data_IF_838979235252
#
_entry.id   IF_838979235252
#
_cell.length_a   1.000
_cell.length_b   1.000
_cell.length_c   1.000
_cell.angle_alpha   90.00
_cell.angle_beta   90.00
_cell.angle_gamma   90.00
#
_symmetry.space_group_name_H-M   'P 1'
#
loop_
_entity.id
_entity.type
_entity.pdbx_description
1 polymer ?
#
# COMPACT_ATOMS: atom_id res chain seq x y z
N UNK A 1 18.56 11.00 6.63
CA UNK A 1 19.18 10.24 5.83
C UNK A 1 18.81 8.62 6.11
N UNK A 2 19.61 8.33 7.49
CA UNK A 2 19.29 7.03 7.97
C UNK A 2 18.06 6.16 8.21
N UNK A 3 17.23 6.92 7.97
CA UNK A 3 15.72 6.53 8.12
C UNK A 3 15.63 6.24 6.71
N UNK A 4 15.49 6.58 5.40
CA UNK A 4 15.13 6.57 4.41
C UNK A 4 16.41 5.12 3.40
N UNK A 5 17.42 5.24 4.01
CA UNK A 5 18.18 3.77 3.57
C UNK A 5 17.73 2.74 4.18
N UNK A 6 17.04 2.99 5.55
CA UNK A 6 16.59 1.79 6.16
C UNK A 6 15.16 1.30 5.57
N UNK A 7 14.48 2.42 5.34
CA UNK A 7 13.11 2.14 4.60
C UNK A 7 13.15 1.10 3.59
N UNK A 8 14.45 1.71 2.71
CA UNK A 8 14.36 1.33 1.21
C UNK A 8 14.98 -0.17 1.20
N UNK A 9 15.60 -0.62 2.09
CA UNK A 9 16.53 -1.95 2.53
C UNK A 9 15.32 -3.00 2.79
N UNK A 10 14.33 -2.69 3.52
CA UNK A 10 13.29 -3.38 4.05
C UNK A 10 12.42 -3.42 2.53
N UNK A 11 12.19 -2.71 2.10
CA UNK A 11 11.24 -2.76 0.76
C UNK A 11 11.99 -3.58 0.21
N UNK A 12 13.27 -3.28 -0.19
CA UNK A 12 13.94 -4.43 -1.34
C UNK A 12 13.64 -5.67 -0.52
N UNK A 13 14.24 -5.86 0.62
CA UNK A 13 14.24 -7.47 1.10
C UNK A 13 12.68 -7.72 1.21
N UNK A 14 11.51 -7.34 1.40
CA UNK A 14 9.91 -7.09 0.82
C UNK A 14 10.13 -8.03 -0.90
N UNK A 15 10.80 -7.29 -1.86
CA UNK A 15 10.61 -7.29 -3.02
C UNK A 15 11.22 -8.48 -3.91
N UNK A 16 12.24 -9.22 -2.62
CA UNK A 16 13.14 -10.43 -3.36
C UNK A 16 12.12 -11.35 -2.14
N UNK A 17 11.42 -10.72 -1.14
CA UNK A 17 10.48 -12.44 -1.04
C UNK A 17 9.05 -12.23 -1.07
N UNK A 18 9.31 -11.05 -2.54
CA UNK A 18 7.52 -11.22 -3.22
C UNK A 18 7.23 -12.65 -3.96
N UNK A 19 8.17 -13.28 -4.48
CA UNK A 19 7.81 -14.44 -4.99
C UNK A 19 6.87 -15.94 -3.98
N UNK A 20 7.30 -15.51 -2.44
CA UNK A 20 6.85 -16.41 -1.52
C UNK A 20 5.57 -15.61 -0.70
N UNK A 21 5.19 -14.26 -1.21
CA UNK A 21 4.33 -13.81 -0.46
C UNK A 21 3.10 -13.42 -1.02
N UNK A 22 3.75 -13.10 -2.35
CA UNK A 22 2.27 -13.38 -3.75
C UNK A 22 1.20 -13.85 -3.43
N UNK A 23 0.74 -15.10 -3.03
CA UNK A 23 -0.73 -15.52 -2.72
C UNK A 23 -1.50 -14.98 -1.66
N UNK A 24 -0.52 -14.90 -0.46
CA UNK A 24 -0.97 -13.96 0.46
C UNK A 24 -1.23 -12.84 0.50
N UNK A 25 -0.58 -12.02 -0.37
CA UNK A 25 -1.57 -10.45 -1.15
C UNK A 25 -2.15 -10.78 -2.57
N UNK A 26 -2.63 -11.99 -2.68
CA UNK A 26 -3.27 -12.01 -4.18
C UNK A 26 -4.64 -12.11 -3.24
N UNK A 27 -5.51 -11.00 -4.48
CA UNK A 27 -7.11 -10.90 -4.24
C UNK A 27 -7.77 -12.06 -4.89
N UNK A 28 -7.22 -12.83 -5.96
CA UNK A 28 -7.52 -14.33 -6.35
C UNK A 28 -7.65 -15.21 -4.79
N UNK A 29 -6.87 -15.36 -4.14
CA UNK A 29 -7.19 -16.30 -3.29
C UNK A 29 -8.06 -16.20 -2.17
N UNK A 30 -8.68 -15.16 -2.32
CA UNK A 30 -9.55 -14.64 -1.06
C UNK A 30 -10.81 -15.17 -1.84
N UNK A 31 -11.43 -14.96 -3.03
CA UNK A 31 -12.26 -15.50 -4.02
C UNK A 31 -12.19 -16.72 -3.88
N UNK A 32 -11.43 -17.72 -4.26
CA UNK A 32 -11.36 -19.24 -4.39
C UNK A 32 -11.74 -19.46 -2.90
N UNK A 33 -11.25 -18.96 -1.81
CA UNK A 33 -11.29 -19.59 -0.23
C UNK A 33 -12.94 -18.90 -0.33
N UNK A 34 -13.51 -18.17 -0.94
CA UNK A 34 -14.62 -17.56 -0.83
C UNK A 34 -15.78 -18.73 -1.26
N UNK A 35 -15.07 -19.07 -2.17
CA UNK A 35 -16.29 -20.75 -3.29
C UNK A 35 -16.42 -21.30 -2.44
N UNK A 36 -15.49 -22.10 -1.97
CA UNK A 36 -14.86 -23.46 -1.33
C UNK A 36 -15.13 -23.63 0.43
N UNK A 37 -15.38 -21.88 0.88
CA UNK A 37 -15.85 -21.85 2.42
C UNK A 37 -14.54 -21.75 2.88
N UNK A 38 -13.38 -21.49 2.47
CA UNK A 38 -12.51 -21.36 3.46
C UNK A 38 -11.76 -20.15 3.76
N UNK A 39 -11.99 -19.70 5.02
CA UNK A 39 -10.90 -18.65 5.04
C UNK A 39 -9.55 -18.65 5.26
N UNK A 40 -8.83 -18.04 4.17
CA UNK A 40 -7.53 -18.33 4.06
C UNK A 40 -6.53 -17.21 4.56
N UNK A 41 -5.14 -17.60 4.43
CA UNK A 41 -4.07 -17.11 4.75
C UNK A 41 -4.51 -15.26 3.98
N UNK A 42 -4.40 -15.19 3.07
CA UNK A 42 -4.81 -13.82 2.04
C UNK A 42 -5.64 -12.87 2.98
N UNK A 43 -7.22 -13.79 3.51
CA UNK A 43 -7.95 -12.96 4.06
C UNK A 43 -7.53 -12.62 5.48
N UNK A 44 -7.29 -13.61 6.17
CA UNK A 44 -6.14 -12.94 7.77
C UNK A 44 -5.43 -11.66 7.28
N UNK A 45 -4.67 -11.76 6.39
CA UNK A 45 -3.48 -10.70 6.26
C UNK A 45 -4.12 -9.51 5.95
N UNK A 46 -5.43 -9.70 4.99
CA UNK A 46 -6.18 -8.05 4.63
C UNK A 46 -6.93 -7.91 5.86
N UNK A 47 -7.40 -8.71 6.58
CA UNK A 47 -7.97 -8.62 8.00
C UNK A 47 -7.09 -7.79 9.07
N UNK A 48 -5.32 -8.16 8.98
CA UNK A 48 -4.32 -7.71 9.96
C UNK A 48 -3.59 -6.42 9.49
N UNK A 49 -3.98 -6.24 7.96
CA UNK A 49 -3.56 -4.74 7.84
C UNK A 49 -4.76 -3.91 8.15
N UNK A 50 -6.09 -4.16 7.34
CA UNK A 50 -6.91 -3.36 8.01
C UNK A 50 -6.59 -2.70 9.57
N UNK A 51 -6.61 -3.79 10.63
CA UNK A 51 -6.64 -3.74 11.58
C UNK A 51 -4.97 -2.89 11.96
N UNK A 52 -4.20 -3.05 11.65
CA UNK A 52 -3.04 -2.30 11.90
C UNK A 52 -3.25 -1.41 11.15
N UNK A 53 -3.54 -0.69 10.39
CA UNK A 53 -3.86 0.48 9.46
C UNK A 53 -4.38 1.79 10.80
N UNK A 54 -5.59 1.01 11.17
CA UNK A 54 -6.01 1.66 12.22
C UNK A 54 -4.96 2.45 12.86
N UNK A 55 -3.85 1.94 13.19
CA UNK A 55 -2.82 2.44 14.60
C UNK A 55 -1.89 3.35 13.35
N UNK A 56 -1.43 2.74 12.53
CA UNK A 56 -0.05 2.57 11.42
C UNK A 56 -0.29 3.58 10.78
N UNK A 57 -1.86 3.84 10.01
CA UNK A 57 -1.92 3.99 9.18
C UNK A 57 -1.41 3.67 7.53
N UNK A 58 -1.01 4.07 6.62
CA UNK A 58 -0.70 3.22 5.63
C UNK A 58 1.08 2.88 6.03
N UNK A 59 1.27 2.61 6.81
CA UNK A 59 2.94 2.43 6.72
C UNK A 59 3.12 1.13 5.98
N UNK A 60 2.43 0.25 6.34
CA UNK A 60 3.01 -1.00 5.12
C UNK A 60 3.40 -1.05 3.62
N UNK A 61 2.22 0.16 3.18
CA UNK A 61 2.99 0.58 1.91
C UNK A 61 4.10 1.14 1.63
N UNK A 62 4.35 1.94 2.58
CA UNK A 62 5.93 2.76 2.92
C UNK A 62 6.94 1.83 3.43
N UNK A 63 7.55 0.54 3.87
CA UNK A 63 8.29 -0.20 4.38
C UNK A 63 8.20 -1.07 4.08
N UNK A 64 7.12 -2.03 3.85
CA UNK A 64 6.98 -3.43 3.72
C UNK A 64 6.13 -3.96 2.77
N UNK A 65 5.19 -3.15 1.74
CA UNK A 65 4.76 -3.94 0.80
C UNK A 65 5.68 -3.87 -0.49
N UNK A 66 5.93 -5.17 -1.32
CA UNK A 66 6.34 -5.73 -2.28
C UNK A 66 6.26 -5.04 -3.40
N UNK A 67 5.40 -4.59 -4.42
CA UNK A 67 4.86 -3.76 -5.02
C UNK A 67 5.32 -2.14 -5.01
N UNK A 68 5.73 -1.60 -3.77
CA UNK A 68 6.13 -0.55 -2.96
C UNK A 68 7.80 -0.46 -3.77
N UNK A 69 8.48 -1.55 -3.21
CA UNK A 69 9.68 -2.13 -3.46
C UNK A 69 10.35 -2.02 -4.89
N UNK A 70 9.42 -2.66 -6.34
CA UNK A 70 9.14 -2.42 -7.84
C UNK A 70 9.40 -1.14 -8.23
N UNK A 71 8.04 -0.42 -7.58
CA UNK A 71 7.82 0.62 -7.85
C UNK A 71 9.15 1.78 -7.48
N UNK A 72 9.44 1.57 -6.18
CA UNK A 72 10.70 2.58 -6.13
C UNK A 72 11.95 2.06 -6.89
N UNK A 73 12.36 1.12 -7.51
CA UNK A 73 12.72 0.66 -7.81
C UNK A 73 13.39 1.88 -9.41
N UNK A 74 11.86 1.52 -10.04
CA UNK A 74 11.56 2.05 -11.52
C UNK A 74 11.82 3.53 -11.08
N UNK A 75 11.44 4.42 -9.72
CA UNK A 75 11.36 5.54 -9.34
C UNK A 75 12.96 6.23 -10.78
N UNK A 76 13.99 4.80 -10.40
CA UNK A 76 15.15 5.48 -10.95
C UNK A 76 15.42 5.82 -12.36
N UNK A 77 14.78 5.58 -13.38
CA UNK A 77 14.42 5.43 -14.54
C UNK A 77 13.38 6.49 -14.76
N UNK A 78 11.89 6.44 -14.08
CA UNK A 78 10.60 7.47 -14.52
C UNK A 78 10.49 7.98 -12.97
N UNK A 79 11.16 9.32 -12.91
CA UNK A 79 11.02 10.04 -11.65
C UNK A 79 9.68 10.86 -12.06
N UNK A 80 8.77 10.87 -13.25
CA UNK A 80 7.77 12.00 -13.27
C UNK A 80 6.48 11.89 -12.07
N UNK A 81 5.76 12.63 -11.76
CA UNK A 81 5.15 13.11 -10.73
C UNK A 81 3.64 12.36 -11.90
N UNK A 82 2.89 11.17 -11.70
CA UNK A 82 1.75 10.98 -12.45
C UNK A 82 0.31 11.77 -11.67
N UNK A 83 -0.33 11.92 -12.92
CA UNK A 83 -1.16 13.10 -13.03
C UNK A 83 -2.54 12.86 -11.97
N UNK A 84 -2.40 13.52 -10.79
CA UNK A 84 -3.02 12.75 -9.73
C UNK A 84 -4.87 13.82 -9.39
N UNK A 85 -5.90 13.35 -8.94
CA UNK A 85 -7.04 13.70 -8.78
C UNK A 85 -8.32 12.42 -8.88
N UNK A 86 -9.01 12.70 -9.99
CA UNK A 86 -10.42 11.51 -9.90
C UNK A 86 -9.75 10.56 -10.46
N UNK A 87 -8.18 10.41 -11.19
CA UNK A 87 -7.53 9.31 -11.15
C UNK A 87 -7.19 8.01 -10.29
N UNK A 88 -7.22 8.94 -9.23
CA UNK A 88 -7.05 8.06 -7.62
C UNK A 88 -7.77 6.96 -7.68
N UNK A 89 -9.22 7.40 -7.95
CA UNK A 89 -10.54 6.67 -7.54
C UNK A 89 -10.69 5.64 -8.42
N UNK A 90 -9.86 5.29 -9.04
CA UNK A 90 -9.83 4.13 -10.00
C UNK A 90 -9.45 3.15 -9.33
N UNK A 91 -8.79 2.56 -8.12
CA UNK A 91 -8.56 1.71 -7.24
C UNK A 91 -10.18 1.76 -6.70
N UNK A 92 -10.15 2.15 -5.64
CA UNK A 92 -12.13 2.55 -5.02
C UNK A 92 -12.63 1.72 -6.22
N UNK A 93 -13.52 1.67 -6.90
CA UNK A 93 -13.81 1.15 -7.95
C UNK A 93 -13.26 -0.35 -8.14
N UNK A 94 -12.22 -1.02 -8.76
CA UNK A 94 -11.88 -2.31 -8.41
C UNK A 94 -11.78 -2.64 -7.46
N UNK A 95 -11.68 -2.40 -6.27
CA UNK A 95 -11.67 -2.72 -4.47
C UNK A 95 -13.14 -3.20 -4.58
N UNK A 96 -14.25 -2.38 -4.85
CA UNK A 96 -15.86 -2.24 -4.59
C UNK A 96 -15.96 -3.44 -5.84
N UNK A 97 -15.48 -3.86 -6.83
CA UNK A 97 -16.10 -4.83 -7.42
C UNK A 97 -15.77 -6.08 -7.45
N UNK A 98 -14.16 -6.13 -6.70
CA UNK A 98 -13.53 -7.13 -6.10
C UNK A 98 -14.34 -7.38 -4.37
N UNK A 99 -14.83 -6.69 -3.61
CA UNK A 99 -15.89 -6.81 -2.89
C UNK A 99 -17.08 -7.51 -2.83
N UNK A 100 -17.59 -6.87 -4.15
CA UNK A 100 -19.19 -7.39 -4.64
C UNK A 100 -18.98 -8.92 -4.34
N UNK A 101 -17.65 -9.65 -5.95
CA UNK A 101 -17.77 -10.52 -5.67
C UNK A 101 -17.07 -11.55 -4.89
N UNK A 102 -16.60 -10.84 -3.80
CA UNK A 102 -16.36 -11.81 -2.34
C UNK A 102 -17.25 -11.85 -1.59
N UNK A 103 -17.96 -10.77 -1.70
CA UNK A 103 -19.78 -11.02 -1.16
C UNK A 103 -20.72 -12.34 -1.88
N UNK A 104 -20.84 -11.96 -3.36
CA UNK A 104 -21.50 -13.26 -4.25
C UNK A 104 -20.83 -14.65 -3.79
N UNK A 105 -19.30 -14.88 -3.97
CA UNK A 105 -18.88 -15.72 -4.13
C UNK A 105 -19.30 -16.73 -2.44
N UNK A 106 -19.49 -15.96 -1.58
CA UNK A 106 -19.40 -16.16 -0.13
C UNK A 106 -21.45 -17.03 0.16
N UNK A 107 -21.90 -15.81 -0.13
CA UNK A 107 -23.38 -16.44 -0.10
C UNK A 107 -23.06 -18.01 -1.16
N UNK A 108 -23.09 -17.84 -2.15
CA UNK A 108 -23.59 -18.94 -3.39
C UNK A 108 -22.45 -20.15 -3.03
N UNK A 109 -21.70 -19.99 -1.83
CA UNK A 109 -20.60 -20.87 -1.34
C UNK A 109 -21.63 -22.17 -1.05
N UNK A 110 -20.94 -23.53 -1.61
CA UNK A 110 -21.53 -25.00 -1.36
C UNK A 110 -21.29 -26.09 -0.17
N UNK A 111 -20.22 -25.25 0.35
CA UNK A 111 -19.63 -26.25 1.37
C UNK A 111 -19.86 -25.34 3.14
N UNK A 112 -19.61 -25.88 3.87
CA UNK A 112 -19.12 -25.49 5.35
C UNK A 112 -18.09 -24.37 5.62
N UNK A 113 -17.98 -23.91 6.97
CA UNK A 113 -17.00 -22.98 6.83
C UNK A 113 -15.34 -23.60 7.44
N UNK A 114 -14.55 -23.56 6.67
CA UNK A 114 -12.96 -24.31 7.01
C UNK A 114 -11.94 -22.65 7.23
N UNK A 115 -11.33 -23.07 8.09
CA UNK A 115 -10.29 -22.08 8.05
C UNK A 115 -8.89 -22.87 7.88
N UNK A 116 -8.02 -22.76 6.44
CA UNK A 116 -7.02 -23.15 6.39
C UNK A 116 -6.17 -21.70 5.89
N UNK A 117 -5.13 -21.65 6.71
CA UNK A 117 -4.00 -20.48 6.56
C UNK A 117 -3.45 -20.72 5.09
N UNK A 118 -3.13 -22.38 5.37
CA UNK A 118 -2.31 -22.73 3.74
C UNK A 118 -3.15 -23.03 2.79
N UNK A 119 -4.24 -23.11 2.71
CA UNK A 119 -4.67 -22.91 1.42
C UNK A 119 -4.39 -22.68 -0.22
N UNK A 120 -3.68 -23.25 -0.88
CA UNK A 120 -3.10 -23.20 -2.10
C UNK A 120 -1.65 -22.96 -2.05
N UNK A 121 -1.13 -23.25 -0.72
CA UNK A 121 0.64 -23.06 -0.75
C UNK A 121 1.39 -24.11 -0.30
N UNK A 122 1.78 -24.93 -1.16
CA UNK A 122 2.47 -25.98 -1.20
C UNK A 122 4.29 -26.15 -0.23
N UNK A 123 3.91 -26.65 0.65
CA UNK A 123 4.97 -26.78 1.88
C UNK A 123 5.19 -25.28 2.15
N UNK A 124 4.46 -24.31 2.42
CA UNK A 124 4.43 -22.53 2.93
C UNK A 124 4.89 -21.94 1.67
N UNK A 125 5.35 -22.79 0.41
CA UNK A 125 5.85 -21.84 -0.88
C UNK A 125 4.78 -21.55 -1.69
N UNK A 126 4.51 -20.47 -2.19
CA UNK A 126 3.53 -19.77 -3.16
C UNK A 126 3.89 -19.98 -4.07
N UNK A 127 5.12 -20.37 -5.25
CA UNK A 127 5.25 -20.67 -6.49
C UNK A 127 5.71 -22.55 -6.18
N UNK A 128 5.12 -23.22 -6.54
CA UNK A 128 5.75 -24.73 -7.02
C UNK A 128 5.63 -25.25 -8.63
N UNK A 129 4.51 -24.23 -8.98
CA UNK A 129 4.16 -24.75 -10.26
C UNK A 129 4.52 -23.77 -11.60
N UNK A 130 4.52 -24.20 -12.81
CA UNK A 130 4.84 -23.45 -13.55
C UNK A 130 3.65 -22.29 -13.81
N UNK A 131 2.47 -22.13 -13.33
CA UNK A 131 1.92 -21.56 -13.76
C UNK A 131 1.65 -20.73 -12.50
N UNK A 132 2.36 -20.65 -11.24
CA UNK A 132 2.56 -19.55 -10.59
C UNK A 132 3.65 -19.26 -10.61
N UNK A 133 4.82 -19.57 -11.37
CA UNK A 133 5.35 -18.52 -12.23
C UNK A 133 5.06 -17.66 -13.39
N UNK A 134 3.91 -17.97 -14.13
CA UNK A 134 3.65 -17.39 -14.90
C UNK A 134 3.06 -15.96 -14.33
N UNK A 135 2.15 -16.39 -13.49
CA UNK A 135 0.90 -15.48 -12.64
C UNK A 135 2.00 -14.30 -11.68
N UNK A 136 3.31 -15.04 -11.19
CA UNK A 136 4.34 -14.07 -10.26
C UNK A 136 4.56 -12.75 -11.67
N UNK A 137 5.36 -13.35 -12.90
CA UNK A 137 6.14 -12.47 -13.70
C UNK A 137 5.00 -11.79 -14.05
N UNK A 138 3.73 -12.45 -14.58
CA UNK A 138 2.67 -11.37 -14.97
C UNK A 138 2.50 -9.88 -14.17
N UNK A 139 2.58 -10.47 -12.76
CA UNK A 139 1.85 -9.41 -11.75
C UNK A 139 3.02 -8.68 -11.48
N UNK A 140 4.15 -8.92 -11.63
CA UNK A 140 5.73 -8.03 -11.53
C UNK A 140 5.66 -7.66 -12.45
N UNK A 141 5.55 -7.58 -14.19
CA UNK A 141 4.94 -6.98 -15.15
C UNK A 141 4.13 -5.99 -15.10
N UNK A 142 2.80 -6.19 -14.46
CA UNK A 142 1.65 -5.04 -14.28
C UNK A 142 2.15 -4.25 -13.59
N UNK A 143 3.00 -4.54 -12.46
CA UNK A 143 3.59 -3.56 -11.19
C UNK A 143 4.60 -2.67 -12.25
N UNK A 144 5.08 -2.84 -12.96
CA UNK A 144 6.86 -2.25 -12.93
C UNK A 144 6.68 -1.93 -14.70
N UNK A 145 6.00 -1.98 -15.59
CA UNK A 145 5.49 -1.75 -17.01
C UNK A 145 5.14 0.07 -16.62
N UNK A 146 3.96 -0.09 -16.29
CA UNK A 146 3.35 1.35 -15.68
C UNK A 146 4.09 2.18 -14.57
N UNK A 147 4.94 1.54 -13.78
CA UNK A 147 6.02 2.28 -13.19
C UNK A 147 6.99 2.84 -13.80
N UNK A 148 7.60 2.58 -14.84
CA UNK A 148 8.62 2.85 -15.91
C UNK A 148 8.03 3.82 -17.06
N UNK A 149 6.90 3.42 -17.50
CA UNK A 149 6.14 4.26 -18.61
C UNK A 149 5.56 5.51 -17.75
N UNK A 150 4.93 5.64 -16.59
CA UNK A 150 3.84 6.79 -16.05
C UNK A 150 4.31 7.58 -14.72
N UNK A 151 5.54 6.99 -14.08
CA UNK A 151 6.09 7.28 -13.60
C UNK A 151 5.90 6.80 -11.92
N UNK A 152 5.98 7.76 -11.08
CA UNK A 152 6.18 6.95 -9.61
C UNK A 152 4.65 6.62 -9.03
N UNK A 153 5.26 5.86 -8.42
CA UNK A 153 4.19 4.82 -7.71
C UNK A 153 2.56 4.54 -8.42
N UNK A 154 2.44 4.76 -9.89
CA UNK A 154 1.27 4.52 -10.60
C UNK A 154 0.76 3.51 -10.19
N UNK A 155 0.51 2.58 -10.15
CA UNK A 155 0.25 0.93 -9.97
C UNK A 155 -0.58 1.52 -8.37
N UNK A 156 0.39 2.18 -7.18
CA UNK A 156 -0.14 2.45 -6.12
C UNK A 156 -1.38 3.32 -5.99
N UNK A 157 -1.18 4.44 -7.62
CA UNK A 157 -2.41 5.49 -7.25
C UNK A 157 -3.56 4.99 -8.10
N UNK A 158 -3.16 3.93 -8.68
CA UNK A 158 -4.76 3.78 -9.45
C UNK A 158 -5.11 2.24 -9.68
N UNK A 159 -4.79 1.37 -9.41
CA UNK A 159 -4.56 -0.19 -9.42
C UNK A 159 -4.39 -0.84 -8.51
N UNK A 160 -4.05 -0.64 -7.68
CA UNK A 160 -3.71 -0.92 -5.80
C UNK A 160 -5.06 -1.03 -5.06
N UNK A 161 -5.48 -2.65 -5.31
CA UNK A 161 -6.56 -2.99 -4.73
C UNK A 161 -6.36 -3.05 -3.26
N UNK A 162 -5.26 -2.85 -2.98
CA UNK A 162 -5.10 -3.58 -1.28
C UNK A 162 -4.76 -1.52 -0.11
N UNK A 163 -4.88 -0.69 -1.55
CA UNK A 163 -4.81 0.52 -0.79
C UNK A 163 -6.08 0.96 -0.05
N UNK A 164 -7.03 0.94 -0.69
CA UNK A 164 -8.60 0.60 -0.37
C UNK A 164 -8.39 0.54 1.05
N UNK A 165 -8.26 -0.80 1.67
CA UNK A 165 -8.25 -1.15 2.96
C UNK A 165 -7.60 -0.74 3.81
N UNK A 166 -6.80 -0.17 3.89
CA UNK A 166 -5.81 0.93 4.81
C UNK A 166 -6.19 2.14 4.99
N UNK A 167 -6.90 2.67 3.64
CA UNK A 167 -7.72 4.28 3.77
C UNK A 167 -8.17 3.85 4.64
N UNK A 168 -9.59 2.69 4.37
CA UNK A 168 -10.32 2.88 5.47
C UNK A 168 -9.86 2.41 6.84
N UNK A 169 -9.00 2.08 7.08
CA UNK A 169 -8.51 1.44 8.63
C UNK A 169 -8.01 2.67 8.83
N UNK A 170 -7.06 3.97 8.45
CA UNK A 170 -6.79 4.55 8.91
C UNK A 170 -7.79 5.97 8.82
N UNK A 171 -8.98 5.97 7.94
CA UNK A 171 -9.64 6.97 8.28
C UNK A 171 -10.85 5.89 10.06
N UNK A 172 -10.73 5.17 9.83
CA UNK A 172 -11.71 4.54 11.15
C UNK A 172 -11.16 5.18 12.41
N UNK A 173 -9.47 5.15 12.21
CA UNK A 173 -8.69 5.02 13.24
C UNK A 173 -9.16 7.20 13.64
N UNK A 174 -9.12 7.77 12.61
CA UNK A 174 -9.46 8.87 12.52
C UNK A 174 -10.52 9.18 13.35
N UNK A 175 -11.54 8.76 13.09
CA UNK A 175 -12.85 8.76 13.28
C UNK A 175 -13.44 8.47 14.76
N UNK A 176 -12.49 7.65 15.22
CA UNK A 176 -12.86 6.51 16.58
C UNK A 176 -11.67 7.21 17.57
N UNK A 177 -11.02 8.74 17.06
CA UNK A 177 -10.17 9.34 18.20
C UNK A 177 -9.29 8.31 18.70
N UNK A 178 -8.93 7.39 17.97
CA UNK A 178 -7.62 6.34 18.27
C UNK A 178 -6.76 7.15 17.93
N UNK A 179 -5.43 6.82 19.34
CA UNK A 179 -3.82 7.35 19.22
C UNK A 179 -3.64 6.49 17.61
N UNK A 180 -3.70 8.02 16.56
CA UNK A 180 -2.95 7.27 14.73
C UNK A 180 -1.45 8.05 14.62
N UNK A 181 -0.68 7.14 14.78
CA UNK A 181 0.50 7.85 13.74
C UNK A 181 0.35 8.72 12.64
N UNK A 182 0.99 10.00 12.72
CA UNK A 182 0.12 10.81 11.61
C UNK A 182 1.57 11.79 11.49
N UNK A 183 1.90 12.69 10.61
CA UNK A 183 2.68 13.92 9.74
C UNK A 183 2.16 14.95 10.74
N UNK A 184 2.81 16.12 11.93
CA UNK A 184 2.68 17.33 12.16
C UNK A 184 3.33 18.04 11.52
N UNK A 185 3.17 19.28 11.20
CA UNK A 185 4.28 20.16 10.67
C UNK A 185 4.03 21.46 11.56
N UNK A 186 5.21 22.56 11.79
CA UNK A 186 4.99 23.83 12.48
C UNK A 186 4.95 24.62 10.92
N UNK A 187 3.81 25.27 10.85
CA UNK A 187 4.10 26.28 9.96
C UNK A 187 4.97 27.22 9.80
N UNK A 188 5.16 27.81 10.78
CA UNK A 188 6.05 29.00 11.28
C UNK A 188 7.67 28.44 11.38
N UNK A 189 7.75 27.47 11.37
CA UNK A 189 9.16 27.05 10.80
C UNK A 189 9.69 26.72 9.01
N UNK A 190 8.21 26.92 8.65
CA UNK A 190 8.68 26.50 7.19
C UNK A 190 8.25 27.69 6.69
N UNK A 191 9.45 27.41 5.35
CA UNK A 191 9.73 28.81 4.51
C UNK A 191 9.48 28.11 3.16
N UNK A 192 8.17 27.48 2.99
CA UNK A 192 7.64 27.11 1.33
C UNK A 192 8.94 26.51 0.26
N UNK A 193 9.93 25.96 0.44
CA UNK A 193 11.18 25.43 -0.31
C UNK A 193 10.69 24.55 -1.71
N UNK A 194 9.78 24.16 -1.02
CA UNK A 194 9.40 22.83 -1.67
C UNK A 194 10.02 21.78 -2.26
N UNK A 195 10.95 21.20 -1.06
CA UNK A 195 11.61 20.16 -0.96
C UNK A 195 10.69 18.94 -0.65
N UNK A 196 10.02 18.99 0.27
CA UNK A 196 9.67 17.84 0.44
C UNK A 196 8.59 17.12 -0.46
N UNK A 197 7.39 18.58 -1.43
CA UNK A 197 7.00 17.87 -3.12
C UNK A 197 7.89 17.02 -3.42
N UNK A 198 9.12 17.95 -4.08
CA UNK A 198 9.91 16.70 -5.23
C UNK A 198 10.28 15.05 -4.15
N UNK A 199 10.41 15.48 -2.92
CA UNK A 199 10.95 13.76 -2.15
C UNK A 199 9.72 12.89 -2.10
N UNK A 200 8.66 13.08 -2.24
CA UNK A 200 7.42 13.02 -1.83
C UNK A 200 7.35 11.43 -3.08
N UNK A 201 7.32 10.26 -2.50
CA UNK A 201 7.25 9.12 -3.46
C UNK A 201 6.06 8.88 -4.11
N UNK A 202 5.13 9.58 -3.10
CA UNK A 202 3.56 9.45 -3.51
C UNK A 202 3.31 10.75 -4.39
N UNK A 203 3.65 11.71 -4.71
CA UNK A 203 3.89 13.00 -5.64
C UNK A 203 2.85 13.98 -5.17
N UNK A 204 2.57 13.96 -3.68
CA UNK A 204 1.76 14.90 -2.55
C UNK A 204 2.28 16.17 -2.35
N UNK A 205 1.23 17.29 -3.18
CA UNK A 205 2.13 18.41 -2.42
C UNK A 205 1.71 18.71 -0.76
N UNK A 206 3.15 18.84 -0.33
CA UNK A 206 3.28 18.71 1.29
C UNK A 206 3.39 19.85 1.20
N UNK A 207 3.89 20.86 0.98
CA UNK A 207 4.11 22.50 1.40
C UNK A 207 2.72 23.19 1.51
N UNK A 208 1.62 22.79 0.78
CA UNK A 208 0.37 23.37 0.61
C UNK A 208 -0.41 22.61 2.34
N UNK A 209 -0.46 21.24 2.35
CA UNK A 209 -0.64 20.60 3.71
C UNK A 209 -0.36 21.60 4.87
N UNK A 210 1.20 21.83 4.47
CA UNK A 210 1.67 22.57 5.81
C UNK A 210 1.07 23.57 5.97
N UNK A 211 1.59 24.49 4.53
CA UNK A 211 0.40 26.00 4.66
C UNK A 211 -1.07 26.15 5.18
N UNK A 212 -1.86 24.60 4.91
CA UNK A 212 -3.32 24.62 5.59
C UNK A 212 -3.18 24.05 6.65
N UNK A 213 -2.15 23.70 7.73
CA UNK A 213 -2.30 23.12 9.11
C UNK A 213 -2.92 21.70 8.75
N UNK A 214 -3.06 20.97 8.33
CA UNK A 214 -3.62 19.95 7.96
C UNK A 214 -2.83 19.16 6.93
N UNK A 215 -1.90 18.17 7.82
CA UNK A 215 -0.90 16.83 6.78
C UNK A 215 -1.54 15.64 6.85
N UNK A 216 -2.69 15.72 7.28
CA UNK A 216 -3.42 14.94 6.99
C UNK A 216 -3.79 14.80 5.03
N UNK A 217 -3.22 13.35 4.91
CA UNK A 217 -3.60 12.74 3.17
C UNK A 217 -4.11 11.29 3.38
N UNK A 218 -5.20 11.08 2.80
CA UNK A 218 -5.34 9.59 2.14
C UNK A 218 -4.30 8.87 1.74
N UNK A 219 -3.52 9.23 0.46
CA UNK A 219 -2.56 8.91 -0.50
C UNK A 219 -1.17 9.06 0.73
N UNK A 220 -0.81 9.47 1.77
CA UNK A 220 -0.03 9.55 2.28
C UNK A 220 0.60 8.38 3.16
N UNK A 221 1.56 7.26 2.31
CA UNK A 221 2.19 6.15 3.41
C UNK A 221 2.89 6.30 3.81
N UNK A 222 3.17 7.13 5.11
CA UNK A 222 3.67 7.68 6.29
C UNK A 222 5.59 7.16 5.62
N UNK A 223 5.96 7.50 4.66
CA UNK A 223 7.36 7.08 4.65
C UNK A 223 8.30 7.90 5.41
N UNK A 224 7.77 9.17 5.93
CA UNK A 224 9.34 9.79 6.31
C UNK A 224 9.98 10.86 5.77
N UNK A 225 10.09 10.70 4.21
CA UNK A 225 10.91 11.27 3.27
C UNK A 225 10.53 12.77 3.10
N UNK A 226 10.24 13.20 3.35
CA UNK A 226 9.02 15.10 3.50
C UNK A 226 10.29 15.54 5.15
N UNK A 227 10.34 14.33 6.05
CA UNK A 227 10.74 14.82 7.57
C UNK A 227 12.47 15.00 7.03
N UNK A 228 13.35 13.74 6.59
CA UNK A 228 14.37 13.81 6.32
C UNK A 228 14.90 14.90 5.34
N UNK A 229 14.30 15.54 4.14
CA UNK A 229 14.62 16.05 3.43
C UNK A 229 14.05 17.49 3.64
N UNK A 230 13.23 18.04 5.07
CA UNK A 230 13.31 19.05 5.07
C UNK A 230 13.89 19.88 5.63
N UNK A 231 14.77 20.96 5.18
CA UNK A 231 15.88 21.67 5.76
C UNK A 231 16.02 22.20 7.45
N UNK A 232 15.04 22.69 7.67
CA UNK A 232 13.81 23.40 8.90
C UNK A 232 13.74 22.53 9.60
N UNK A 233 13.08 21.40 9.44
CA UNK A 233 12.91 20.33 10.69
C UNK A 233 11.36 20.54 10.83
N UNK A 234 10.53 21.68 10.09
CA UNK A 234 9.23 22.00 10.12
C UNK A 234 8.53 20.43 10.04
N UNK A 235 8.50 19.28 9.84
CA UNK A 235 8.01 17.93 9.65
C UNK A 235 7.91 17.41 10.65
N UNK A 236 7.60 16.53 11.51
CA UNK A 236 7.70 15.53 12.52
C UNK A 236 6.28 14.36 12.33
N UNK A 237 7.26 13.12 13.17
CA UNK A 237 5.67 12.37 13.54
C UNK A 237 5.10 12.75 14.63
N UNK A 238 3.76 12.46 14.73
CA UNK A 238 3.18 12.74 16.02
C UNK A 238 1.79 11.33 15.96
N UNK A 239 1.87 10.91 17.15
CA UNK A 239 0.63 10.27 17.43
C UNK A 239 -0.23 10.99 18.65
N UNK A 240 -1.56 11.49 17.72
CA UNK A 240 -2.70 12.12 18.37
C UNK A 240 -4.06 11.07 17.76
#
# INVERSE_FOLDING_TARGET
>A
MKRQNARKMILISSMLLFPVTIYYLSPYLIIQGAIEGIINGSFIIFVTMLLSSIFLGRLFCGYLCPAGGIQECAVVINDKSPKQGWRNNIKYVIWVIWIIAIIICFIFRKKELAVDFFYQTDHGISISNIYGYIIYYGVVCLIFIPAVLFGKRIFCHYFCWMAPFMVIGSRLGNMLHIKVLRLSADKNACVSCHRCDKSCPMSLNVTEKVERENMYDSECILCGACIDNCPKKAITYKVK
#
